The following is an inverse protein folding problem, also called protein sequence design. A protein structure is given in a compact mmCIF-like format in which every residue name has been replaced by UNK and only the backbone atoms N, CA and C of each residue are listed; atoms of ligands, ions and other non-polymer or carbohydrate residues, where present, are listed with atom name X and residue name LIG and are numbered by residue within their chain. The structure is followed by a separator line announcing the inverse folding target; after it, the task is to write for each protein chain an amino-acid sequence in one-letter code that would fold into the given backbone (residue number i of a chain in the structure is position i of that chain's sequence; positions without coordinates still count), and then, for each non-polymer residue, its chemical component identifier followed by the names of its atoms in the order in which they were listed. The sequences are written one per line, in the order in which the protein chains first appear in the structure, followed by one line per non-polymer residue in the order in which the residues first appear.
data_IF_776998313163
#
_entry.id   IF_776998313163
#
_cell.length_a   1.000
_cell.length_b   1.000
_cell.length_c   1.000
_cell.angle_alpha   90.00
_cell.angle_beta   90.00
_cell.angle_gamma   90.00
#
_symmetry.space_group_name_H-M   'P 1'
#
loop_
_entity.id
_entity.type
_entity.pdbx_description
1 polymer ?
#
# COMPACT_ATOMS: atom_id res chain seq x y z
N UNK A 1 73.97 -2.52 -3.20
CA UNK A 1 72.61 -2.20 -3.50
C UNK A 1 71.86 -1.12 -2.92
N UNK A 2 71.66 -0.12 -3.97
CA UNK A 2 71.62 1.52 -3.81
C UNK A 2 70.00 1.26 -3.92
N UNK A 3 69.09 0.93 -2.79
CA UNK A 3 67.35 0.72 -3.20
C UNK A 3 67.61 2.53 -2.97
N UNK A 4 66.91 2.81 -4.40
CA UNK A 4 66.52 4.14 -4.40
C UNK A 4 65.38 4.19 -3.82
N UNK A 5 65.48 5.41 -2.72
CA UNK A 5 64.16 5.31 -1.56
C UNK A 5 63.25 6.16 -2.47
N UNK A 6 62.80 7.08 -3.48
CA UNK A 6 62.08 7.96 -4.52
C UNK A 6 60.86 6.96 -5.08
N UNK A 7 61.33 5.35 -5.39
CA UNK A 7 60.32 3.83 -5.26
C UNK A 7 59.75 3.74 -4.86
N UNK A 8 59.97 2.86 -3.43
CA UNK A 8 59.64 2.78 -2.71
C UNK A 8 58.35 3.20 -1.66
N UNK A 9 58.53 4.80 -1.45
CA UNK A 9 57.35 5.80 -1.08
C UNK A 9 56.41 5.72 -2.14
N UNK A 10 56.29 5.56 -3.66
CA UNK A 10 55.34 5.39 -4.60
C UNK A 10 54.57 4.14 -4.69
N UNK A 11 55.03 2.70 -4.34
CA UNK A 11 54.95 1.62 -4.11
C UNK A 11 54.05 1.27 -2.78
N UNK A 12 54.51 2.08 -1.64
CA UNK A 12 53.46 1.97 -0.49
C UNK A 12 52.10 2.50 -0.34
N UNK A 13 52.22 4.23 -1.43
CA UNK A 13 50.64 4.90 -1.17
C UNK A 13 49.94 4.22 -2.10
N UNK A 14 50.40 3.37 -2.96
CA UNK A 14 49.46 2.78 -3.82
C UNK A 14 48.80 1.27 -3.14
N UNK A 15 49.51 0.78 -2.74
CA UNK A 15 48.70 -0.18 -1.74
C UNK A 15 47.98 0.04 -0.48
N UNK A 16 48.23 1.14 0.11
CA UNK A 16 47.41 2.10 0.94
C UNK A 16 45.87 2.28 0.85
N UNK A 17 45.96 3.14 -0.80
CA UNK A 17 44.98 3.35 -1.16
C UNK A 17 44.09 2.29 -1.79
N UNK A 18 44.47 0.98 -2.25
CA UNK A 18 43.60 -0.45 -2.35
C UNK A 18 42.98 -0.84 -1.67
N UNK A 19 43.54 -0.97 -0.11
CA UNK A 19 42.84 -1.32 0.70
C UNK A 19 41.96 -0.32 1.48
N UNK A 20 41.66 0.66 0.92
CA UNK A 20 40.75 1.57 1.61
C UNK A 20 39.42 1.42 0.80
N UNK A 21 40.06 0.92 -0.57
CA UNK A 21 38.54 1.14 -1.26
C UNK A 21 37.96 -0.29 -1.19
N UNK A 22 38.04 -1.13 -0.96
CA UNK A 22 37.76 -3.06 -1.03
C UNK A 22 37.01 -2.68 0.38
N UNK A 23 37.21 -1.99 1.28
CA UNK A 23 36.60 -2.73 3.11
C UNK A 23 34.96 -1.78 2.96
N UNK A 24 34.98 -1.43 2.16
CA UNK A 24 33.15 -0.74 2.27
C UNK A 24 31.77 -1.26 1.27
N UNK A 25 32.63 -2.72 0.90
CA UNK A 25 32.04 -2.88 -0.44
C UNK A 25 30.45 -3.78 0.56
N UNK A 26 30.82 -4.16 1.88
CA UNK A 26 30.20 -5.29 2.92
C UNK A 26 28.97 -4.14 3.35
N UNK A 27 27.99 -3.34 2.92
CA UNK A 27 26.75 -2.64 3.07
C UNK A 27 25.99 -4.28 2.53
N UNK A 28 25.04 -4.82 3.88
CA UNK A 28 24.73 -5.96 3.47
C UNK A 28 23.54 -5.12 2.71
N UNK A 29 22.86 -6.46 1.83
CA UNK A 29 21.68 -5.78 0.80
C UNK A 29 20.80 -4.61 1.63
N UNK A 30 20.84 -3.51 1.28
CA UNK A 30 20.31 -2.04 2.02
C UNK A 30 18.71 -2.11 1.05
N UNK A 31 17.90 -3.02 1.88
CA UNK A 31 16.18 -3.28 1.83
C UNK A 31 15.98 -1.54 1.62
N UNK A 32 16.32 -0.62 0.28
CA UNK A 32 15.88 0.85 0.28
C UNK A 32 14.32 0.76 -0.28
N UNK A 33 14.09 1.44 0.29
CA UNK A 33 12.60 1.48 -0.37
C UNK A 33 11.95 1.40 -1.89
N UNK A 34 11.35 0.60 -2.73
CA UNK A 34 11.18 1.02 -4.21
C UNK A 34 10.48 2.09 -4.49
N UNK A 35 10.52 2.87 -5.04
CA UNK A 35 9.67 4.01 -5.78
C UNK A 35 9.16 3.24 -6.98
N UNK A 36 7.66 3.58 -7.13
CA UNK A 36 6.46 3.44 -8.34
C UNK A 36 6.26 4.48 -8.13
N UNK A 37 6.47 4.89 -9.70
CA UNK A 37 5.41 5.94 -10.20
C UNK A 37 4.34 5.21 -10.84
N UNK A 38 3.15 5.86 -10.58
CA UNK A 38 1.90 5.21 -10.86
C UNK A 38 1.22 6.64 -12.21
N UNK A 39 0.54 5.93 -12.71
CA UNK A 39 -0.30 6.82 -14.01
C UNK A 39 -1.32 7.93 -13.77
N UNK A 40 -1.87 7.42 -12.59
CA UNK A 40 -3.04 8.26 -12.07
C UNK A 40 -3.88 7.27 -13.07
N UNK A 41 -5.46 8.12 -12.99
CA UNK A 41 -6.51 7.42 -14.29
C UNK A 41 -7.58 8.97 -14.58
N UNK A 42 -8.31 8.89 -15.65
CA UNK A 42 -9.42 9.90 -15.50
C UNK A 42 -10.97 8.80 -15.96
N UNK A 43 -12.06 9.07 -15.13
CA UNK A 43 -13.53 8.61 -16.09
C UNK A 43 -13.71 9.76 -15.81
N UNK A 44 -14.76 9.66 -16.80
CA UNK A 44 -16.33 10.60 -16.89
C UNK A 44 -17.36 9.86 -17.37
N UNK A 45 -18.77 10.21 -16.67
CA UNK A 45 -19.81 9.20 -16.44
C UNK A 45 -20.78 10.66 -16.62
N UNK A 46 -21.89 9.93 -17.32
CA UNK A 46 -22.86 10.70 -17.44
C UNK A 46 -24.34 9.62 -16.51
N UNK A 47 -24.82 10.76 -15.36
CA UNK A 47 -25.82 10.24 -14.24
C UNK A 47 -27.06 10.20 -15.44
N UNK A 48 -28.32 9.65 -14.80
CA UNK A 48 -29.16 9.77 -15.32
C UNK A 48 -30.38 10.82 -15.21
N UNK A 49 -29.94 11.59 -14.41
CA UNK A 49 -30.15 13.17 -14.68
C UNK A 49 -29.54 14.28 -15.55
N UNK A 50 -28.72 13.95 -16.44
CA UNK A 50 -28.11 14.15 -17.34
C UNK A 50 -26.76 15.14 -16.73
N UNK A 51 -26.56 15.19 -15.33
CA UNK A 51 -25.10 15.41 -14.81
C UNK A 51 -24.16 14.69 -15.10
N UNK A 52 -22.86 15.27 -15.37
CA UNK A 52 -21.69 14.64 -15.70
C UNK A 52 -20.51 14.89 -15.13
N UNK A 53 -20.12 13.73 -14.15
CA UNK A 53 -19.13 13.78 -13.54
C UNK A 53 -17.71 13.13 -13.88
N UNK A 54 -16.84 14.03 -13.88
CA UNK A 54 -15.73 13.57 -14.04
C UNK A 54 -14.40 13.59 -13.16
N UNK A 55 -13.56 12.74 -13.17
CA UNK A 55 -12.90 12.54 -11.68
C UNK A 55 -11.30 12.23 -12.25
N UNK A 56 -10.71 12.22 -11.90
CA UNK A 56 -9.03 12.49 -12.42
C UNK A 56 -8.20 11.96 -11.22
N UNK A 57 -7.62 11.40 -11.11
CA UNK A 57 -6.39 10.63 -9.88
C UNK A 57 -5.28 11.41 -11.19
N UNK A 58 -4.23 12.15 -10.11
CA UNK A 58 -2.91 12.56 -10.32
C UNK A 58 -1.82 12.67 -9.69
N UNK A 59 -0.70 12.94 -9.69
CA UNK A 59 0.34 12.94 -8.66
C UNK A 59 0.50 11.50 -8.17
N UNK A 60 -0.03 10.33 -8.72
CA UNK A 60 0.23 9.11 -7.64
C UNK A 60 1.30 8.27 -7.73
N UNK A 61 1.80 8.03 -6.89
CA UNK A 61 3.07 7.38 -6.32
C UNK A 61 2.74 6.50 -5.27
N UNK A 62 3.77 5.59 -5.53
CA UNK A 62 4.22 4.26 -4.13
C UNK A 62 5.55 4.49 -4.26
N UNK A 63 5.58 4.49 -2.60
CA UNK A 63 7.04 4.22 -2.16
C UNK A 63 7.30 2.68 -1.16
N UNK A 64 7.50 1.98 -1.57
CA UNK A 64 7.07 0.26 -1.13
C UNK A 64 8.51 0.53 -0.02
N UNK A 65 8.11 0.41 1.39
CA UNK A 65 9.46 0.04 2.11
C UNK A 65 9.51 -1.34 2.70
N UNK A 66 10.73 -1.93 3.38
CA UNK A 66 11.00 -2.53 4.03
C UNK A 66 9.73 -2.60 5.31
N UNK A 67 9.92 -4.01 5.70
CA UNK A 67 8.85 -4.24 7.36
C UNK A 67 9.12 -3.68 7.98
N UNK A 68 8.30 -2.97 8.29
CA UNK A 68 8.54 -2.00 10.06
C UNK A 68 8.94 -2.75 11.16
N UNK A 69 8.05 -4.27 10.85
CA UNK A 69 8.56 -4.67 11.78
C UNK A 69 9.57 -5.98 11.92
N UNK A 70 9.70 -5.86 10.87
CA UNK A 70 11.43 -6.79 10.55
C UNK A 70 10.63 -7.96 10.24
N UNK A 71 9.60 -8.36 9.68
CA UNK A 71 8.79 -9.82 9.27
C UNK A 71 9.11 -9.65 7.83
N UNK A 72 9.77 -11.51 7.29
CA UNK A 72 8.95 -11.51 6.19
C UNK A 72 7.66 -11.32 5.51
N UNK A 73 7.01 -11.17 6.00
CA UNK A 73 5.49 -11.26 6.18
C UNK A 73 4.41 -9.79 5.97
N UNK A 74 5.12 -8.91 6.00
CA UNK A 74 4.77 -7.84 6.29
C UNK A 74 5.35 -6.78 5.06
N UNK A 75 4.50 -6.26 4.57
CA UNK A 75 4.83 -5.15 3.24
C UNK A 75 4.35 -3.75 3.67
N UNK A 76 5.20 -2.61 3.96
CA UNK A 76 4.68 -1.20 4.00
C UNK A 76 4.85 -0.66 2.95
N UNK A 77 3.70 0.43 2.54
CA UNK A 77 3.60 1.13 1.45
C UNK A 77 3.39 2.66 1.90
N UNK A 78 4.07 3.96 1.44
CA UNK A 78 3.91 4.91 1.25
C UNK A 78 3.15 5.76 0.23
N UNK A 79 1.70 6.31 0.02
CA UNK A 79 1.40 6.47 -1.28
C UNK A 79 1.03 7.97 -1.13
N UNK A 80 0.94 8.75 -2.07
CA UNK A 80 0.82 9.79 -2.52
C UNK A 80 -0.01 9.93 -4.08
N UNK A 81 -1.30 11.17 -3.96
CA UNK A 81 -2.05 11.26 -4.82
C UNK A 81 -3.07 12.32 -4.54
N UNK A 82 -3.67 12.75 -5.55
CA UNK A 82 -4.55 13.75 -6.05
C UNK A 82 -6.05 13.25 -6.26
N UNK A 83 -7.24 13.20 -6.01
CA UNK A 83 -8.35 13.05 -6.51
C UNK A 83 -8.65 14.51 -7.17
N UNK A 84 -9.53 14.77 -8.18
CA UNK A 84 -9.86 15.87 -8.41
C UNK A 84 -11.16 15.93 -9.21
N UNK A 85 -12.40 15.93 -8.91
CA UNK A 85 -13.57 15.79 -9.29
C UNK A 85 -14.16 17.39 -10.01
N UNK A 86 -14.24 17.20 -11.26
CA UNK A 86 -15.68 17.94 -12.36
C UNK A 86 -17.01 18.02 -12.70
N UNK A 87 -17.83 18.33 -11.94
CA UNK A 87 -19.30 17.95 -12.05
C UNK A 87 -19.73 19.65 -13.38
N UNK A 88 -20.22 18.89 -14.28
CA UNK A 88 -21.15 19.65 -15.18
C UNK A 88 -22.41 18.80 -15.15
N UNK A 89 -23.49 20.32 -15.84
CA UNK A 89 -25.22 20.11 -15.64
C UNK A 89 -25.82 20.40 -14.34
N UNK A 90 -27.30 20.72 -14.43
CA UNK A 90 -28.20 21.41 -14.08
C UNK A 90 -27.78 20.93 -12.18
N UNK A 91 -27.87 19.76 -12.28
CA UNK A 91 -27.79 18.68 -10.79
C UNK A 91 -26.56 18.85 -10.12
N UNK A 92 -25.39 19.74 -10.72
CA UNK A 92 -24.17 19.97 -9.94
C UNK A 92 -24.29 20.88 -8.79
N UNK A 93 -24.52 20.29 -7.27
CA UNK A 93 -24.61 20.86 -6.18
C UNK A 93 -22.82 20.64 -5.15
N UNK A 94 -22.49 19.25 -5.44
CA UNK A 94 -21.39 18.94 -4.98
C UNK A 94 -21.34 17.32 -4.73
N UNK A 95 -19.94 16.99 -3.98
CA UNK A 95 -20.18 15.79 -4.17
C UNK A 95 -19.16 15.05 -2.95
N UNK A 96 -19.25 14.34 -2.95
CA UNK A 96 -17.86 13.44 -1.53
C UNK A 96 -16.98 12.65 -2.08
N UNK A 97 -15.81 12.85 -1.99
CA UNK A 97 -14.47 12.43 -2.60
C UNK A 97 -13.88 11.27 -1.19
N UNK A 98 -14.36 9.97 -1.64
CA UNK A 98 -13.72 8.74 -0.90
C UNK A 98 -12.24 8.00 -1.72
N UNK A 99 -11.02 8.41 -1.88
CA UNK A 99 -9.83 7.93 -1.69
C UNK A 99 -9.79 6.48 -0.72
N UNK A 100 -9.24 5.76 -1.70
CA UNK A 100 -9.20 4.32 -1.00
C UNK A 100 -8.08 3.33 -1.73
N UNK A 101 -7.33 2.43 -1.38
CA UNK A 101 -6.64 1.36 -1.54
C UNK A 101 -7.27 0.00 -1.41
N UNK A 102 -7.44 -0.65 -2.52
CA UNK A 102 -7.18 -2.54 -2.13
C UNK A 102 -5.90 -2.91 -1.77
N UNK A 103 -5.85 -3.62 -0.98
CA UNK A 103 -4.61 -4.30 -0.57
C UNK A 103 -4.84 -6.10 -0.88
N UNK A 104 -4.60 -6.79 -1.71
CA UNK A 104 -4.63 -7.79 -1.73
C UNK A 104 -3.14 -8.78 -1.68
N UNK A 105 -3.45 -10.48 -0.67
CA UNK A 105 -2.54 -11.00 -0.33
C UNK A 105 -2.52 -12.39 -1.03
N UNK A 106 -1.50 -12.94 -1.81
CA UNK A 106 -1.79 -14.16 -2.61
C UNK A 106 -2.91 -15.27 -1.65
N UNK A 107 -1.99 -15.71 -0.33
CA UNK A 107 -1.50 -16.67 0.85
C UNK A 107 -1.53 -15.87 1.92
N UNK A 108 -2.83 -15.95 2.93
CA UNK A 108 -2.64 -15.04 4.22
C UNK A 108 -2.36 -16.30 5.33
N UNK A 109 -0.79 -15.77 6.17
CA UNK A 109 -0.19 -16.09 6.99
C UNK A 109 -0.68 -16.10 8.07
N UNK A 110 -0.77 -16.67 9.19
CA UNK A 110 -0.82 -16.56 10.74
C UNK A 110 0.32 -17.27 11.84
N UNK A 111 0.76 -17.02 12.65
CA UNK A 111 1.50 -18.22 13.68
C UNK A 111 0.73 -17.80 14.83
N UNK A 112 0.32 -19.13 15.24
CA UNK A 112 -0.08 -19.23 16.89
C UNK A 112 1.03 -20.02 17.96
N UNK A 113 1.46 -19.06 18.64
CA UNK A 113 2.16 -19.45 20.12
C UNK A 113 1.63 -20.45 20.97
N UNK A 114 0.99 -21.58 20.85
CA UNK A 114 -0.36 -22.79 21.51
C UNK A 114 0.42 -23.81 21.35
N UNK A 115 0.47 -24.31 22.60
CA UNK A 115 0.31 -26.18 23.14
C UNK A 115 -0.75 -26.81 22.37
N UNK A 116 -0.74 -27.31 21.75
CA UNK A 116 -2.05 -28.15 20.64
C UNK A 116 -1.37 -28.19 19.39
N UNK A 117 -1.06 -29.55 19.35
CA UNK A 117 -0.95 -29.93 18.15
C UNK A 117 -2.57 -30.91 17.49
N UNK A 118 -3.32 -30.01 16.63
CA UNK A 118 -4.10 -31.03 15.81
C UNK A 118 -3.39 -30.83 14.54
N UNK A 119 -3.50 -31.77 13.82
CA UNK A 119 -3.03 -32.22 12.54
C UNK A 119 -4.44 -31.65 11.70
N UNK A 120 -3.38 -30.48 10.75
CA UNK A 120 -4.08 -29.93 9.76
C UNK A 120 -4.16 -30.97 8.92
N UNK A 121 -5.65 -30.98 7.72
CA UNK A 121 -5.33 -31.35 6.97
C UNK A 121 -4.80 -30.94 5.24
N UNK A 122 -4.10 -31.09 4.67
CA UNK A 122 -3.47 -30.59 3.31
C UNK A 122 -4.56 -30.23 2.29
N UNK A 123 -5.39 -31.01 2.39
CA UNK A 123 -6.56 -30.97 1.42
C UNK A 123 -7.74 -29.77 1.86
N UNK A 124 -7.57 -29.04 2.40
CA UNK A 124 -8.30 -27.75 3.32
C UNK A 124 -7.69 -26.56 2.65
N UNK A 125 -6.50 -26.66 1.96
CA UNK A 125 -6.20 -25.18 1.21
C UNK A 125 -6.29 -25.56 0.24
N UNK A 126 -6.93 -26.24 -0.92
CA UNK A 126 -7.74 -26.92 -1.78
C UNK A 126 -9.14 -26.12 -1.87
N UNK A 127 -9.83 -26.64 -0.92
CA UNK A 127 -10.72 -26.14 -1.09
C UNK A 127 -11.37 -24.36 -0.30
N UNK A 128 -10.16 -24.07 -0.44
CA UNK A 128 -10.47 -22.24 0.28
C UNK A 128 -10.08 -21.74 1.27
N UNK A 129 -10.26 -23.09 3.04
CA UNK A 129 -9.98 -22.94 4.09
C UNK A 129 -8.86 -22.64 4.88
N UNK A 130 -9.00 -22.19 5.83
CA UNK A 130 -7.83 -21.80 6.57
C UNK A 130 -7.37 -23.30 7.12
N UNK A 131 -6.19 -23.66 6.87
CA UNK A 131 -5.29 -24.42 7.11
C UNK A 131 -4.09 -24.59 8.40
N UNK A 132 -4.42 -25.20 9.64
CA UNK A 132 -3.05 -25.11 10.54
C UNK A 132 -2.18 -26.27 10.17
N UNK A 133 -1.14 -25.75 10.24
CA UNK A 133 0.27 -26.60 9.90
C UNK A 133 0.81 -27.07 11.28
N UNK A 134 1.09 -27.78 12.10
CA UNK A 134 1.92 -27.80 13.42
C UNK A 134 3.39 -27.66 12.33
N UNK A 135 3.92 -26.92 13.41
CA UNK A 135 5.92 -26.69 13.31
C UNK A 135 6.55 -27.23 14.54
N UNK A 136 7.33 -28.43 14.17
CA UNK A 136 8.38 -28.88 14.90
C UNK A 136 9.20 -28.66 14.55
N UNK A 137 10.56 -28.21 15.14
CA UNK A 137 11.57 -28.58 16.21
C UNK A 137 11.69 -27.87 17.24
N UNK A 138 11.18 -28.39 18.78
CA UNK A 138 11.62 -27.47 19.80
C UNK A 138 10.77 -26.33 20.38
N UNK A 139 9.80 -26.48 19.62
CA UNK A 139 9.00 -25.45 20.24
C UNK A 139 6.95 -25.52 19.72
N UNK A 140 6.19 -25.32 20.65
CA UNK A 140 5.08 -25.96 20.43
C UNK A 140 3.95 -24.75 19.44
N UNK A 141 4.11 -24.51 18.37
CA UNK A 141 3.86 -23.21 17.20
C UNK A 141 2.80 -23.82 16.10
N UNK A 142 2.01 -23.48 15.90
CA UNK A 142 0.77 -23.88 14.88
C UNK A 142 1.09 -22.70 13.54
N UNK A 143 0.94 -22.59 12.84
CA UNK A 143 1.31 -22.23 11.60
C UNK A 143 -0.26 -21.93 10.75
N UNK A 144 -1.20 -20.60 10.72
CA UNK A 144 -1.77 -20.86 9.45
C UNK A 144 -1.91 -20.45 8.08
N UNK A 145 -2.22 -21.25 7.32
CA UNK A 145 -2.45 -20.92 5.41
C UNK A 145 -3.86 -20.64 5.60
N UNK A 146 -4.70 -19.40 4.68
CA UNK A 146 -5.61 -19.03 4.51
C UNK A 146 -5.68 -19.10 3.33
N UNK A 147 -6.90 -18.45 2.44
CA UNK A 147 -7.06 -17.98 1.35
C UNK A 147 -6.55 -16.73 1.15
N UNK A 148 -5.98 -15.95 0.15
CA UNK A 148 -5.58 -14.66 0.56
C UNK A 148 -6.64 -13.33 0.74
N UNK A 149 -6.84 -12.27 1.30
CA UNK A 149 -7.51 -11.36 1.48
C UNK A 149 -7.27 -10.42 0.82
N UNK A 150 -8.19 -9.43 0.18
CA UNK A 150 -8.68 -8.49 -0.68
C UNK A 150 -9.04 -7.36 0.72
N UNK A 151 -8.01 -6.09 0.93
CA UNK A 151 -9.05 -5.63 1.85
C UNK A 151 -8.89 -3.79 1.30
N UNK A 152 -10.21 -3.37 1.82
CA UNK A 152 -10.36 -1.41 1.39
C UNK A 152 -9.95 -0.91 1.89
N UNK A 153 -9.28 0.07 2.35
CA UNK A 153 -8.26 0.76 3.11
C UNK A 153 -9.05 2.02 2.57
N UNK A 154 -9.36 3.07 3.10
CA UNK A 154 -9.99 4.18 2.99
C UNK A 154 -8.51 5.22 3.60
N UNK A 155 -8.24 6.45 3.12
CA UNK A 155 -6.86 7.14 3.10
C UNK A 155 -7.39 8.16 4.27
N UNK A 156 -8.67 8.70 3.94
CA UNK A 156 -9.37 9.49 4.98
C UNK A 156 -9.75 8.94 6.15
N UNK A 157 -9.51 9.93 7.12
CA UNK A 157 -10.20 9.65 8.35
C UNK A 157 -10.60 10.70 9.06
N UNK A 158 -11.81 11.24 8.43
CA UNK A 158 -11.85 12.79 9.95
C UNK A 158 -13.43 12.26 10.50
N UNK A 159 -12.67 12.97 11.39
CA UNK A 159 -12.58 13.08 13.30
C UNK A 159 -13.87 14.09 13.36
N UNK A 160 -15.22 13.48 13.72
CA UNK A 160 -16.20 14.60 14.27
C UNK A 160 -16.95 14.22 15.51
N UNK A 161 -17.48 15.34 16.08
CA UNK A 161 -18.19 14.72 17.48
C UNK A 161 -19.76 14.47 17.36
N UNK A 162 -20.03 13.40 17.34
CA UNK A 162 -21.52 12.82 17.00
C UNK A 162 -22.49 13.45 18.31
N UNK A 163 -24.06 13.93 17.92
CA UNK A 163 -24.84 14.40 18.59
C UNK A 163 -24.86 13.70 20.14
N UNK A 164 -24.32 12.74 20.37
CA UNK A 164 -24.17 12.32 21.87
C UNK A 164 -23.18 12.50 22.23
N UNK A 165 -22.27 13.52 21.70
CA UNK A 165 -20.26 13.30 22.21
C UNK A 165 -19.56 12.06 22.09
N UNK A 166 -20.38 11.22 21.41
CA UNK A 166 -18.97 10.20 20.97
C UNK A 166 -18.33 10.54 19.46
N UNK A 167 -17.15 10.03 19.12
CA UNK A 167 -16.42 9.96 18.10
C UNK A 167 -17.18 9.62 16.55
N UNK A 168 -17.19 10.32 15.73
CA UNK A 168 -17.64 10.05 14.55
C UNK A 168 -16.54 10.20 13.49
N UNK A 169 -16.38 9.33 12.22
CA UNK A 169 -15.34 9.12 11.52
C UNK A 169 -15.95 8.90 10.32
N UNK A 170 -15.18 9.52 9.27
CA UNK A 170 -15.86 9.88 7.57
C UNK A 170 -14.81 9.62 6.90
N UNK A 171 -14.92 8.51 5.75
CA UNK A 171 -13.80 8.30 5.24
C UNK A 171 -13.44 9.08 4.09
N UNK A 172 -14.41 10.14 4.05
CA UNK A 172 -14.59 11.27 2.47
C UNK A 172 -14.26 12.47 2.83
N UNK A 173 -14.65 13.48 1.67
CA UNK A 173 -14.13 14.73 1.81
C UNK A 173 -15.53 15.31 1.17
N UNK A 174 -16.07 15.85 2.09
CA UNK A 174 -17.26 16.86 0.87
C UNK A 174 -17.27 18.31 0.77
N UNK A 175 -17.43 18.43 -0.80
CA UNK A 175 -17.30 19.79 -1.15
C UNK A 175 -18.44 20.10 -2.10
N UNK A 176 -18.87 21.44 -1.74
CA UNK A 176 -20.39 22.34 -2.76
C UNK A 176 -19.65 22.75 -3.67
N UNK A 177 -20.17 23.30 -4.60
CA UNK A 177 -20.53 23.53 -6.23
C UNK A 177 -19.71 22.54 -7.15
N UNK A 178 -19.03 23.35 -8.46
CA UNK A 178 -18.87 22.05 -9.55
C UNK A 178 -17.75 21.49 -9.14
N UNK A 179 -16.73 21.93 -8.59
CA UNK A 179 -15.27 21.42 -8.61
C UNK A 179 -14.68 21.24 -7.47
N UNK A 180 -13.83 20.06 -6.75
CA UNK A 180 -13.34 19.70 -5.53
C UNK A 180 -12.52 18.79 -5.82
N UNK A 181 -11.47 18.88 -4.75
CA UNK A 181 -10.66 17.85 -4.62
C UNK A 181 -9.65 17.51 -3.30
N UNK A 182 -9.40 16.20 -3.64
CA UNK A 182 -8.27 15.75 -1.61
C UNK A 182 -7.13 15.38 -2.53
N UNK A 183 -5.80 15.71 -2.02
CA UNK A 183 -4.96 15.36 -2.07
C UNK A 183 -4.38 14.66 -0.85
N UNK A 184 -3.64 13.61 -0.62
CA UNK A 184 -2.96 12.64 0.15
C UNK A 184 -1.45 12.59 -0.03
N UNK A 185 -0.77 12.56 1.23
CA UNK A 185 0.56 12.76 0.41
C UNK A 185 1.67 12.11 2.09
N UNK A 186 2.46 11.02 1.91
CA UNK A 186 3.47 9.96 2.45
C UNK A 186 1.78 9.14 3.51
N UNK A 187 0.90 8.92 3.37
CA UNK A 187 -0.24 7.83 3.45
C UNK A 187 0.41 6.52 3.86
N UNK A 188 0.85 5.97 4.83
CA UNK A 188 1.05 4.50 4.92
C UNK A 188 0.16 3.77 4.84
N UNK A 189 0.22 2.17 4.09
CA UNK A 189 -0.92 1.45 3.73
C UNK A 189 0.08 -0.30 4.20
N UNK A 190 -0.79 -0.78 4.88
CA UNK A 190 0.33 -2.14 5.21
C UNK A 190 -0.34 -3.10 4.58
N UNK A 191 0.28 -4.53 4.44
CA UNK A 191 -0.35 -5.72 4.61
C UNK A 191 0.63 -6.91 5.58
N UNK A 192 0.52 -7.36 6.67
CA UNK A 192 0.83 -8.42 7.17
C UNK A 192 0.23 -9.38 7.37
N UNK A 193 1.30 -10.36 7.27
CA UNK A 193 0.50 -12.33 7.35
C UNK A 193 0.83 -12.36 6.01
N UNK A 194 1.33 -11.94 5.11
CA UNK A 194 0.66 -12.04 3.83
C UNK A 194 2.05 -12.72 3.43
N UNK A 195 2.26 -14.12 2.99
CA UNK A 195 2.45 -15.50 2.11
C UNK A 195 2.73 -14.92 0.53
N UNK A 196 3.89 -14.82 0.38
CA UNK A 196 3.46 -14.74 -1.16
C UNK A 196 3.71 -13.13 -2.05
N UNK A 197 3.31 -13.27 -2.87
CA UNK A 197 2.70 -12.14 -3.89
C UNK A 197 1.74 -11.01 -3.44
N UNK A 198 1.99 -9.71 -2.69
CA UNK A 198 1.14 -9.02 -2.44
C UNK A 198 0.86 -7.92 -3.61
N UNK A 199 -0.50 -7.28 -3.94
CA UNK A 199 -0.54 -5.70 -4.36
C UNK A 199 -1.55 -5.43 -3.93
N UNK A 200 -1.76 -3.82 -4.78
CA UNK A 200 -2.49 -2.76 -4.06
C UNK A 200 -2.88 -2.48 -5.62
N UNK A 201 -4.29 -1.57 -4.90
CA UNK A 201 -4.83 -0.64 -6.21
C UNK A 201 -5.95 0.33 -5.49
N UNK A 202 -5.40 1.19 -6.08
CA UNK A 202 -5.94 2.94 -5.87
C UNK A 202 -7.57 2.75 -6.32
N UNK A 203 -8.88 3.14 -5.27
CA UNK A 203 -9.81 3.84 -5.91
C UNK A 203 -9.92 5.28 -5.80
N UNK A 204 -11.17 5.61 -6.36
CA UNK A 204 -11.75 7.38 -5.70
C UNK A 204 -12.93 6.66 -6.02
N UNK A 205 -13.71 6.83 -5.14
CA UNK A 205 -15.32 6.49 -4.95
C UNK A 205 -15.99 8.15 -4.65
N UNK A 206 -16.66 8.51 -5.98
CA UNK A 206 -17.76 9.84 -5.93
C UNK A 206 -18.74 9.48 -5.33
N UNK A 207 -19.71 10.43 -4.53
CA UNK A 207 -20.58 10.07 -4.70
C UNK A 207 -21.70 11.33 -5.31
N UNK A 208 -22.35 11.34 -5.54
CA UNK A 208 -23.27 12.42 -6.15
C UNK A 208 -24.51 12.59 -5.66
N UNK A 209 -24.48 13.54 -5.21
CA UNK A 209 -26.30 13.44 -4.61
C UNK A 209 -26.47 15.13 -5.14
N UNK A 210 -28.00 14.56 -6.16
CA UNK A 210 -29.06 15.89 -7.00
C UNK A 210 -29.89 15.45 -6.42
N UNK A 211 -30.47 16.41 -6.38
CA UNK A 211 -32.17 16.39 -6.41
C UNK A 211 -33.21 15.30 -6.52
N UNK A 212 -32.38 14.53 -7.84
CA UNK A 212 -33.21 13.70 -8.63
C UNK A 212 -32.50 12.16 -8.56
N UNK A 213 -31.38 11.97 -8.50
CA UNK A 213 -30.05 10.91 -8.73
C UNK A 213 -29.23 11.24 -7.07
N UNK A 214 -29.08 9.88 -6.65
CA UNK A 214 -27.80 9.50 -5.42
C UNK A 214 -27.01 8.12 -6.31
N UNK A 215 -25.93 8.71 -6.73
CA UNK A 215 -24.89 7.60 -7.34
C UNK A 215 -23.64 7.62 -7.06
N UNK A 216 -22.61 6.75 -7.28
CA UNK A 216 -21.38 6.64 -7.02
C UNK A 216 -20.48 6.11 -8.38
N UNK A 217 -19.81 7.40 -8.72
CA UNK A 217 -18.71 7.18 -9.71
C UNK A 217 -17.39 6.55 -9.33
N UNK A 218 -16.65 5.29 -9.48
CA UNK A 218 -15.50 4.83 -9.31
C UNK A 218 -14.87 4.81 -10.47
N UNK A 219 -13.67 5.65 -9.90
CA UNK A 219 -12.71 5.80 -10.92
C UNK A 219 -11.38 4.35 -10.17
N UNK A 220 -10.68 3.59 -11.06
CA UNK A 220 -9.53 2.76 -10.49
C UNK A 220 -8.28 3.23 -11.31
N UNK A 221 -7.41 3.27 -10.13
CA UNK A 221 -6.38 3.57 -10.99
C UNK A 221 -5.72 2.19 -11.43
N UNK A 222 -4.10 1.74 -11.98
CA UNK A 222 -3.39 1.17 -12.13
C UNK A 222 -2.69 -0.06 -10.97
N UNK A 223 -3.11 -1.45 -10.89
CA UNK A 223 -2.46 -1.94 -9.82
C UNK A 223 -0.87 -2.18 -9.78
N UNK A 224 -0.74 -1.91 -8.85
CA UNK A 224 1.16 -2.56 -8.23
C UNK A 224 1.45 -3.63 -7.30
N UNK A 225 2.64 -3.82 -7.75
CA UNK A 225 3.05 -4.47 -6.55
C UNK A 225 4.16 -4.29 -5.48
N UNK A 226 3.53 -4.77 -4.42
CA UNK A 226 4.31 -4.30 -3.01
C UNK A 226 5.04 -5.58 -2.73
N UNK A 227 5.63 -6.33 -3.58
CA UNK A 227 6.75 -7.70 -3.43
C UNK A 227 6.36 -8.65 -2.70
#
# INVERSE_FOLDING_TARGET
MIINRKNGVRLAAVGAAAAATMGFFSVGAANADTFVPLPGGSITQTLADGTVVTVNLTDESANISPSMGSTPLHRNVWVNGKASVHLDGAGATGADIQPGYVLACQVDFGAEAGAGVESGNLADLVTGAATSIPVTPAGSGAVTLGPGEAVSVDIIDLEAADAYGGESHSAYNSFEGTDGSVSWADSTLGVSGCAGYAQARSYVNVSVETDNVSSTVTLWGQPFSLG
#
